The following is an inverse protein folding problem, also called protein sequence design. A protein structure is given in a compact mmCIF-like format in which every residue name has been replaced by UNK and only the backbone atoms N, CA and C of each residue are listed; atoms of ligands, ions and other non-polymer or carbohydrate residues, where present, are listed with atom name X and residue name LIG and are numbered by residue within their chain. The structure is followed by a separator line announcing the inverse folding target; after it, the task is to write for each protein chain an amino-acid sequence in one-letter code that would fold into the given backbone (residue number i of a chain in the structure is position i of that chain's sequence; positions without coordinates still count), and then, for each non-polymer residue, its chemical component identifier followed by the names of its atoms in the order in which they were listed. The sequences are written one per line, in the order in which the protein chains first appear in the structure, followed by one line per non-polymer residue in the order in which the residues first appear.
data_IF_074737726175
#
_entry.id   IF_074737726175
#
_cell.length_a   1.000
_cell.length_b   1.000
_cell.length_c   1.000
_cell.angle_alpha   90.00
_cell.angle_beta   90.00
_cell.angle_gamma   90.00
#
_symmetry.space_group_name_H-M   'P 1'
#
loop_
_entity.id
_entity.type
_entity.pdbx_description
1 polymer ?
#
# COMPACT_ATOMS: atom_id res chain seq x y z
N UNK A 1 -12.84 12.41 -3.43
CA UNK A 1 -12.98 14.06 -3.36
C UNK A 1 -12.63 14.63 -4.09
N UNK A 2 -11.09 15.13 -4.20
CA UNK A 2 -10.25 16.24 -4.82
C UNK A 2 -10.67 15.34 -6.73
N UNK A 3 -10.51 14.20 -6.71
CA UNK A 3 -10.31 13.83 -8.07
C UNK A 3 -11.75 14.16 -8.61
N UNK A 4 -13.09 13.98 -7.81
CA UNK A 4 -14.37 14.40 -8.09
C UNK A 4 -14.70 16.04 -8.48
N UNK A 5 -13.86 16.53 -7.33
CA UNK A 5 -13.58 17.98 -7.66
C UNK A 5 -13.32 18.56 -8.89
N UNK A 6 -12.14 17.82 -9.49
CA UNK A 6 -11.37 18.16 -10.91
C UNK A 6 -12.15 17.92 -11.68
N UNK A 7 -12.66 16.78 -12.07
CA UNK A 7 -13.65 16.46 -12.75
C UNK A 7 -15.03 17.62 -12.81
N UNK A 8 -15.53 18.05 -11.57
CA UNK A 8 -16.52 18.96 -11.80
C UNK A 8 -16.28 20.66 -11.54
N UNK A 9 -15.02 20.90 -11.85
CA UNK A 9 -14.08 22.22 -11.12
C UNK A 9 -15.32 23.23 -12.02
N UNK A 10 -15.60 22.95 -13.65
CA UNK A 10 -16.26 23.58 -14.58
C UNK A 10 -17.51 24.39 -13.77
N UNK A 11 -18.03 23.48 -13.57
CA UNK A 11 -19.46 23.25 -13.14
C UNK A 11 -19.59 23.73 -11.65
N UNK A 12 -18.71 23.90 -10.67
CA UNK A 12 -18.55 24.42 -9.23
C UNK A 12 -17.84 25.88 -9.92
N UNK A 13 -16.72 26.39 -10.30
CA UNK A 13 -16.73 27.76 -10.92
C UNK A 13 -18.15 28.64 -12.12
N UNK A 14 -18.75 27.69 -12.76
CA UNK A 14 -19.94 28.17 -13.28
C UNK A 14 -21.00 28.99 -11.87
N UNK A 15 -21.32 27.86 -11.18
CA UNK A 15 -21.86 27.87 -9.78
C UNK A 15 -21.86 29.48 -9.40
N UNK A 16 -20.55 29.29 -8.51
CA UNK A 16 -20.01 30.72 -7.86
C UNK A 16 -20.44 31.80 -8.68
N UNK A 17 -20.30 31.61 -10.11
CA UNK A 17 -20.13 33.04 -10.84
C UNK A 17 -21.69 33.56 -11.21
N UNK A 18 -22.66 32.41 -10.67
CA UNK A 18 -24.22 32.72 -10.71
C UNK A 18 -24.64 33.74 -10.02
N UNK A 19 -24.83 34.76 -10.75
CA UNK A 19 -25.55 35.91 -9.96
C UNK A 19 -26.91 35.63 -8.66
N UNK A 20 -27.82 34.70 -9.75
CA UNK A 20 -29.09 34.06 -8.99
C UNK A 20 -28.78 32.91 -7.91
N UNK A 21 -27.32 32.40 -7.76
CA UNK A 21 -27.07 31.59 -7.30
C UNK A 21 -26.54 32.67 -6.02
N UNK A 22 -25.50 33.62 -5.89
CA UNK A 22 -25.19 34.30 -5.45
C UNK A 22 -25.98 35.27 -4.01
N UNK A 23 -27.26 35.79 -4.35
CA UNK A 23 -27.48 36.30 -3.37
C UNK A 23 -27.49 37.30 -2.82
N UNK A 24 -26.21 38.33 -3.68
CA UNK A 24 -25.88 39.43 -3.23
C UNK A 24 -24.65 39.41 -2.70
N UNK A 25 -24.05 38.43 -2.64
CA UNK A 25 -22.71 38.31 -2.03
C UNK A 25 -21.71 38.54 -3.22
N UNK A 26 -20.61 39.58 -2.65
CA UNK A 26 -20.19 40.39 -3.67
C UNK A 26 -18.17 39.87 -3.81
N UNK A 27 -17.93 39.37 -3.17
CA UNK A 27 -16.68 37.89 -3.05
C UNK A 27 -16.66 36.91 -3.71
N UNK A 28 -16.68 36.56 -4.25
CA UNK A 28 -16.29 35.13 -4.70
C UNK A 28 -14.94 34.48 -4.62
N UNK A 29 -14.54 33.36 -3.79
CA UNK A 29 -13.13 33.01 -3.50
C UNK A 29 -13.19 31.91 -4.03
N UNK A 30 -12.44 31.82 -5.13
CA UNK A 30 -12.17 30.52 -6.23
C UNK A 30 -10.69 30.28 -5.79
N UNK A 31 -10.64 29.00 -6.22
CA UNK A 31 -9.34 28.36 -5.90
C UNK A 31 -8.00 29.25 -7.13
N UNK A 32 -6.98 29.10 -6.79
CA UNK A 32 -6.19 29.59 -7.61
C UNK A 32 -5.46 28.65 -8.25
N UNK A 33 -4.52 29.20 -9.75
CA UNK A 33 -4.34 28.03 -10.67
C UNK A 33 -3.08 26.99 -10.01
N UNK A 34 -2.35 27.17 -8.71
CA UNK A 34 -1.62 26.82 -8.04
C UNK A 34 -1.93 25.89 -7.37
N UNK A 35 -3.28 26.27 -6.39
CA UNK A 35 -4.48 25.35 -5.68
C UNK A 35 -4.93 24.25 -6.77
N UNK A 36 -5.30 24.26 -7.61
CA UNK A 36 -5.77 23.10 -8.92
C UNK A 36 -4.38 22.26 -8.98
N UNK A 37 -3.37 22.92 -9.35
CA UNK A 37 -2.05 22.08 -9.60
C UNK A 37 -1.73 21.27 -8.75
N UNK A 38 -1.62 22.10 -7.57
CA UNK A 38 -1.79 21.25 -5.93
C UNK A 38 -2.61 19.96 -5.86
N UNK A 39 -4.14 19.70 -6.50
CA UNK A 39 -5.01 18.77 -6.10
C UNK A 39 -4.86 17.76 -7.35
N UNK A 40 -4.64 18.46 -8.41
CA UNK A 40 -3.83 16.96 -9.77
C UNK A 40 -2.47 16.76 -8.77
N UNK A 41 -1.40 17.01 -8.91
CA UNK A 41 -0.52 16.26 -8.25
C UNK A 41 -0.56 15.40 -6.76
N UNK A 42 -1.30 15.86 -5.92
CA UNK A 42 -2.19 14.95 -5.22
C UNK A 42 -3.14 14.09 -4.99
N UNK A 43 -3.87 14.33 -6.30
CA UNK A 43 -4.41 13.35 -7.03
C UNK A 43 -3.87 11.85 -7.48
N UNK A 44 -2.77 12.24 -8.07
CA UNK A 44 -1.43 11.19 -8.77
C UNK A 44 -0.87 10.94 -7.87
N UNK A 45 -0.23 11.37 -6.91
CA UNK A 45 0.35 10.60 -5.32
C UNK A 45 -0.43 10.12 -4.92
N UNK A 46 -1.69 10.05 -4.31
CA UNK A 46 -2.64 9.38 -3.72
C UNK A 46 -3.13 8.11 -4.76
N UNK A 47 -2.72 8.26 -6.44
CA UNK A 47 -3.60 7.22 -7.17
C UNK A 47 -2.88 5.51 -6.44
N UNK A 48 -1.88 5.31 -6.30
CA UNK A 48 -1.00 4.13 -5.69
C UNK A 48 -1.71 3.53 -4.67
N UNK A 49 -1.81 4.41 -3.59
CA UNK A 49 -2.51 4.45 -2.27
C UNK A 49 -4.18 4.17 -2.58
N UNK A 50 -4.84 4.20 -3.57
CA UNK A 50 -5.87 3.62 -4.11
C UNK A 50 -5.96 2.62 -4.41
N UNK A 51 -5.27 2.37 -5.48
CA UNK A 51 -4.99 0.84 -6.29
C UNK A 51 -5.33 -0.19 -5.59
N UNK A 52 -3.96 -0.12 -4.47
CA UNK A 52 -3.53 -0.89 -3.49
C UNK A 52 -4.64 -1.50 -2.50
N UNK A 53 -4.97 -0.10 -1.80
CA UNK A 53 -7.13 -0.33 -1.27
C UNK A 53 -7.86 -0.83 -1.77
N UNK A 54 -8.03 -0.71 -3.10
CA UNK A 54 -9.12 -1.59 -4.14
C UNK A 54 -8.23 -3.05 -4.06
N UNK A 55 -7.32 -2.95 -4.40
CA UNK A 55 -6.91 -4.50 -4.89
C UNK A 55 -7.42 -5.40 -3.05
N UNK A 56 -6.68 -4.88 -2.07
CA UNK A 56 -6.76 -5.52 -0.85
C UNK A 56 -8.79 -5.38 -0.41
N UNK A 57 -9.52 -4.74 -0.87
CA UNK A 57 -10.87 -4.50 -0.45
C UNK A 57 -11.52 -5.40 -1.57
N UNK A 58 -11.15 -5.77 -2.36
CA UNK A 58 -11.58 -6.21 -3.74
C UNK A 58 -11.27 -7.98 -3.02
N UNK A 59 -11.10 -8.69 -2.16
CA UNK A 59 -10.35 -10.52 -2.10
C UNK A 59 -11.37 -10.26 -0.26
N UNK A 60 -12.25 -11.03 -0.57
CA UNK A 60 -12.93 -11.55 0.62
C UNK A 60 -12.17 -12.25 1.70
N UNK A 61 -10.57 -11.89 1.53
CA UNK A 61 -9.97 -12.37 2.45
C UNK A 61 -8.85 -11.94 2.09
N UNK A 62 -8.11 -10.70 2.56
CA UNK A 62 -7.00 -9.92 2.33
C UNK A 62 -5.80 -11.32 2.70
N UNK A 63 -5.06 -11.18 1.43
CA UNK A 63 -3.82 -12.01 1.51
C UNK A 63 -2.47 -11.60 2.45
N UNK A 64 -2.29 -11.96 3.71
CA UNK A 64 -1.13 -11.53 4.21
C UNK A 64 0.10 -11.95 3.71
N UNK A 65 0.46 -12.59 2.66
CA UNK A 65 1.52 -12.81 1.67
C UNK A 65 1.42 -11.77 0.49
N UNK A 66 0.14 -10.82 0.61
CA UNK A 66 0.63 -9.97 -0.47
C UNK A 66 0.76 -8.06 0.39
N UNK A 67 0.89 -8.00 1.74
CA UNK A 67 1.23 -6.79 2.72
C UNK A 67 2.64 -6.49 1.91
N UNK A 68 3.57 -7.09 2.50
CA UNK A 68 5.08 -6.66 2.74
C UNK A 68 5.39 -6.27 1.11
N UNK A 69 4.86 -7.19 -0.10
CA UNK A 69 5.01 -6.03 -1.56
C UNK A 69 4.41 -5.22 -1.42
N UNK A 70 3.42 -5.34 -1.02
CA UNK A 70 2.57 -3.90 -1.69
C UNK A 70 3.00 -2.79 -0.97
N UNK A 71 3.16 -3.08 0.43
CA UNK A 71 4.29 -2.10 1.33
C UNK A 71 5.61 -1.14 1.19
N UNK A 72 6.45 -2.31 0.29
CA UNK A 72 7.43 -1.89 -0.33
C UNK A 72 7.43 -1.49 -1.68
N UNK A 73 6.13 -1.79 -2.42
CA UNK A 73 6.19 -0.90 -3.34
C UNK A 73 5.22 0.67 -3.79
N UNK A 74 4.74 0.69 -2.58
CA UNK A 74 4.17 1.81 -2.05
C UNK A 74 5.22 3.07 -1.63
N UNK A 75 6.25 2.27 -0.61
CA UNK A 75 6.98 3.30 -0.21
C UNK A 75 8.22 3.76 -1.44
N UNK A 76 8.92 2.66 -2.52
CA UNK A 76 9.18 3.41 -3.71
C UNK A 76 8.61 4.17 -4.10
N UNK A 77 6.98 4.07 -4.25
CA UNK A 77 6.17 5.43 -5.19
C UNK A 77 6.64 6.61 -4.45
N UNK A 78 6.96 6.84 -3.11
CA UNK A 78 6.96 7.36 -2.23
C UNK A 78 8.63 8.33 -2.13
N UNK A 79 9.95 7.85 -3.17
CA UNK A 79 10.53 8.30 -2.75
C UNK A 79 10.26 9.71 -3.52
N UNK A 80 11.10 10.39 -2.86
CA UNK A 80 11.30 11.89 -3.49
C UNK A 80 12.04 12.09 -4.98
N UNK A 81 11.75 12.18 -5.48
CA UNK A 81 12.23 13.01 -7.39
C UNK A 81 12.30 14.32 -7.53
N UNK A 82 13.71 14.82 -8.34
CA UNK A 82 14.19 15.85 -8.38
C UNK A 82 12.68 17.30 -9.29
N UNK A 83 11.83 16.17 -9.74
CA UNK A 83 10.80 17.10 -10.70
C UNK A 83 9.25 17.65 -9.57
N UNK A 84 9.52 16.58 -8.32
CA UNK A 84 8.82 17.23 -7.26
C UNK A 84 8.25 18.27 -6.81
N UNK A 85 7.33 18.96 -6.89
CA UNK A 85 6.79 19.85 -6.02
C UNK A 85 7.28 20.10 -4.61
N UNK A 86 7.20 21.36 -3.83
CA UNK A 86 8.12 21.36 -2.36
C UNK A 86 6.50 20.43 -1.58
N UNK A 87 5.19 20.75 -2.06
CA UNK A 87 3.94 20.17 -1.78
C UNK A 87 4.16 18.87 -2.04
N UNK A 88 4.64 17.97 -3.22
CA UNK A 88 4.84 16.57 -2.90
C UNK A 88 5.50 16.13 -2.33
N UNK A 89 6.86 16.77 -2.50
CA UNK A 89 8.09 16.11 -1.91
C UNK A 89 7.49 16.06 0.07
N UNK A 90 7.13 17.22 0.62
CA UNK A 90 6.57 17.06 2.10
C UNK A 90 5.71 15.84 2.58
N UNK A 91 4.88 15.55 1.73
CA UNK A 91 3.75 15.14 1.37
C UNK A 91 4.24 13.69 1.45
N UNK A 92 5.38 13.22 0.27
CA UNK A 92 5.90 11.72 0.14
C UNK A 92 6.81 11.77 1.08
N UNK A 93 7.36 12.66 2.04
CA UNK A 93 8.38 12.26 3.18
C UNK A 93 7.11 11.99 4.51
N UNK A 94 6.06 12.55 4.48
CA UNK A 94 5.44 12.21 5.49
C UNK A 94 4.69 10.98 5.24
N UNK A 95 4.23 10.26 3.86
CA UNK A 95 3.99 9.05 3.55
C UNK A 95 4.54 8.21 3.72
N UNK A 96 5.73 8.23 3.71
CA UNK A 96 7.45 6.86 3.65
C UNK A 96 7.24 6.70 5.17
N UNK A 97 7.48 8.08 6.25
CA UNK A 97 7.88 7.74 7.18
C UNK A 97 6.51 7.14 8.00
N UNK A 98 5.56 7.49 7.96
CA UNK A 98 4.07 7.35 8.53
C UNK A 98 4.43 5.35 8.23
N UNK A 99 4.44 4.86 6.61
CA UNK A 99 3.65 3.78 6.42
C UNK A 99 5.13 3.13 6.87
N UNK A 100 6.36 2.90 6.93
CA UNK A 100 8.02 2.91 6.98
C UNK A 100 7.81 2.05 8.31
N UNK A 101 7.00 2.85 9.48
CA UNK A 101 6.88 2.64 10.69
C UNK A 101 5.36 1.43 11.18
N UNK A 102 4.95 0.97 9.74
CA UNK A 102 4.02 0.17 9.39
C UNK A 102 4.27 -1.34 9.89
N UNK A 103 4.04 -2.24 10.69
CA UNK A 103 4.33 -3.48 10.50
C UNK A 103 5.81 -4.04 10.62
N UNK A 104 6.29 -2.96 11.85
CA UNK A 104 7.83 -3.31 11.58
C UNK A 104 7.66 -4.57 12.87
N UNK A 105 6.91 -4.50 13.73
CA UNK A 105 6.60 -5.69 14.78
C UNK A 105 6.20 -7.08 14.35
N UNK A 106 5.38 -7.33 12.88
CA UNK A 106 5.40 -8.02 12.32
C UNK A 106 5.71 -8.78 10.64
N UNK A 107 7.19 -7.77 10.65
CA UNK A 107 7.72 -7.72 9.86
C UNK A 107 8.28 -9.03 9.41
N UNK A 108 8.96 -10.42 10.12
CA UNK A 108 9.18 -11.72 10.08
C UNK A 108 8.05 -12.18 9.04
N UNK A 109 7.15 -12.54 9.88
CA UNK A 109 5.55 -13.23 9.71
C UNK A 109 5.29 -12.39 8.32
N UNK A 110 5.36 -11.38 7.81
CA UNK A 110 4.73 -10.98 6.54
C UNK A 110 5.75 -11.50 5.71
N UNK A 111 6.98 -11.47 5.92
CA UNK A 111 8.34 -12.08 4.70
C UNK A 111 8.01 -13.89 4.77
N UNK A 112 7.95 -14.47 5.72
CA UNK A 112 7.47 -15.91 5.35
C UNK A 112 6.27 -16.18 4.82
N UNK A 113 5.12 -15.02 5.12
CA UNK A 113 4.10 -15.35 4.03
C UNK A 113 4.13 -15.06 2.69
N UNK A 114 4.75 -14.26 2.63
CA UNK A 114 5.20 -13.77 0.86
C UNK A 114 5.94 -14.99 0.35
N UNK A 115 6.82 -15.46 1.00
CA UNK A 115 8.40 -16.50 0.82
C UNK A 115 7.43 -18.00 0.32
N UNK A 116 6.10 -17.87 1.14
CA UNK A 116 5.20 -18.88 1.13
C UNK A 116 3.79 -19.00 -0.12
N UNK A 117 4.34 -17.68 -0.70
CA UNK A 117 3.16 -17.58 -2.11
C UNK A 117 3.88 -17.66 -3.23
N UNK A 118 3.09 -18.55 -3.81
CA UNK A 118 4.08 -19.11 -5.22
C UNK A 118 4.24 -17.54 -6.12
N UNK A 119 3.68 -16.51 -5.90
CA UNK A 119 3.43 -15.31 -6.37
C UNK A 119 4.92 -14.10 -5.94
N UNK A 120 5.35 -14.66 -4.88
CA UNK A 120 6.42 -13.89 -4.39
C UNK A 120 7.38 -14.32 -3.84
N UNK A 121 7.16 -15.74 -4.27
CA UNK A 121 8.57 -17.05 -3.99
C UNK A 121 10.33 -16.47 -4.21
N UNK A 122 10.01 -15.09 -4.88
CA UNK A 122 11.69 -14.94 -5.36
C UNK A 122 11.66 -13.51 -4.14
N UNK A 123 10.91 -13.36 -3.57
CA UNK A 123 10.70 -11.44 -2.34
C UNK A 123 11.62 -10.89 -2.94
N UNK A 124 11.08 -10.15 -4.45
CA UNK A 124 11.67 -9.18 -5.25
C UNK A 124 11.57 -7.44 -4.84
N UNK A 125 10.95 -7.53 -3.67
CA UNK A 125 10.65 -6.25 -2.78
C UNK A 125 11.91 -6.10 -1.62
N UNK A 126 12.71 -7.56 -1.46
CA UNK A 126 13.87 -7.96 -0.58
C UNK A 126 15.08 -7.46 -0.80
N UNK A 127 16.08 -6.80 0.08
CA UNK A 127 17.40 -7.14 -0.53
C UNK A 127 17.77 -8.60 -0.50
N UNK A 128 19.31 -8.42 -1.01
CA UNK A 128 19.69 -10.08 -0.78
C UNK A 128 19.95 -10.60 0.69
N UNK A 129 20.68 -9.84 1.38
CA UNK A 129 20.85 -10.50 2.58
C UNK A 129 19.29 -10.43 3.95
N UNK A 130 18.12 -9.58 3.68
CA UNK A 130 16.99 -9.74 4.05
C UNK A 130 16.15 -10.81 3.40
N UNK A 131 16.22 -11.74 2.10
CA UNK A 131 15.95 -12.80 1.33
C UNK A 131 16.45 -14.05 1.72
N UNK A 132 17.64 -14.07 1.89
CA UNK A 132 18.69 -14.61 2.40
C UNK A 132 18.25 -15.61 4.38
N UNK A 133 18.46 -14.27 4.92
CA UNK A 133 17.26 -14.78 6.36
C UNK A 133 16.18 -14.99 6.09
N UNK A 134 15.09 -14.29 5.25
CA UNK A 134 14.22 -15.18 5.35
C UNK A 134 14.41 -16.30 4.88
N UNK A 135 14.39 -17.02 4.20
CA UNK A 135 14.65 -18.57 3.61
C UNK A 135 15.57 -19.22 4.74
N UNK A 136 16.27 -19.01 5.33
CA UNK A 136 17.33 -20.17 6.62
C UNK A 136 16.16 -19.84 8.08
N UNK A 137 15.37 -18.72 8.11
CA UNK A 137 14.61 -18.88 8.63
C UNK A 137 13.48 -19.80 8.89
N UNK A 138 12.81 -19.82 7.38
CA UNK A 138 12.08 -20.70 6.82
C UNK A 138 12.34 -22.47 7.10
N UNK A 139 13.79 -22.42 6.90
CA UNK A 139 14.20 -23.72 6.45
C UNK A 139 14.48 -24.24 8.16
N UNK A 140 15.03 -23.32 8.69
CA UNK A 140 14.89 -23.62 10.16
C UNK A 140 13.59 -24.21 11.04
N UNK A 141 12.50 -23.73 10.02
CA UNK A 141 10.97 -23.85 11.13
C UNK A 141 10.61 -25.09 10.71
N UNK A 142 10.60 -25.28 8.99
CA UNK A 142 10.34 -26.46 8.70
C UNK A 142 10.85 -27.69 8.97
N UNK A 143 12.47 -27.19 9.65
CA UNK A 143 12.92 -28.75 10.36
C UNK A 143 12.37 -29.04 11.42
N UNK A 144 12.63 -27.92 12.63
CA UNK A 144 11.90 -28.28 13.65
C UNK A 144 10.25 -28.93 13.51
N UNK A 145 9.28 -28.47 13.05
CA UNK A 145 8.16 -28.70 12.65
C UNK A 145 8.45 -30.32 11.94
N UNK A 146 9.56 -30.79 11.59
CA UNK A 146 9.72 -31.87 10.98
C UNK A 146 10.16 -33.26 12.13
N UNK A 147 11.17 -32.54 13.13
CA UNK A 147 11.54 -33.34 14.06
C UNK A 147 10.32 -33.44 15.43
N UNK A 148 9.11 -33.09 15.06
CA UNK A 148 7.96 -32.32 16.04
C UNK A 148 6.85 -33.70 15.52
N UNK A 149 6.83 -34.20 14.69
CA UNK A 149 6.24 -34.86 13.58
C UNK A 149 5.95 -36.30 14.58
N UNK A 150 5.15 -36.53 15.24
CA UNK A 150 5.16 -37.86 15.77
C UNK A 150 5.54 -38.72 15.22
N UNK A 151 6.12 -39.78 14.78
CA UNK A 151 6.26 -40.92 14.35
C UNK A 151 5.02 -41.20 14.17
N UNK A 152 3.92 -41.86 12.91
CA UNK A 152 3.19 -42.68 12.92
C UNK A 152 3.44 -43.93 12.76
N UNK A 153 3.33 -44.80 13.67
CA UNK A 153 3.58 -45.92 14.21
C UNK A 153 2.93 -47.00 13.18
N UNK A 154 2.87 -47.73 12.55
CA UNK A 154 2.04 -48.66 11.78
C UNK A 154 1.17 -49.35 12.80
N UNK A 155 -0.21 -49.55 13.18
CA UNK A 155 -0.99 -50.05 13.80
C UNK A 155 -0.87 -51.09 12.54
N UNK A 156 0.12 -52.50 13.46
CA UNK A 156 -0.48 -53.77 13.02
C UNK A 156 -1.57 -54.17 13.29
N UNK A 157 -2.34 -54.31 12.25
CA UNK A 157 -3.42 -54.81 11.50
C UNK A 157 -3.32 -56.45 12.46
N UNK A 158 -4.34 -56.69 13.44
CA UNK A 158 -4.45 -57.51 14.09
C UNK A 158 -5.45 -58.73 13.69
N UNK A 159 -5.01 -59.56 12.69
CA UNK A 159 -5.93 -60.47 12.14
C UNK A 159 -6.83 -60.70 13.33
N UNK A 160 -8.11 -60.87 13.56
CA UNK A 160 -9.66 -61.92 14.41
C UNK A 160 -10.26 -62.18 13.16
#
# INVERSE_FOLDING_TARGET
MLERFLEQQAAVCAALLDRKLRKGANDVHTLSEGDITAAEDLVKLLGPVKSVTTIMCEEEQPTVSMIAPLQAKLLENFTISEEDSTLVSEIKQIMAQELGQRYVDVKQILHTASALDARFKKLPFLNEEERDATFQCLIHEAAELWDQKPHCTPTASSSH
#
